data_IF_207372591392
#
_entry.id   IF_207372591392
#
_cell.length_a   1.000
_cell.length_b   1.000
_cell.length_c   1.000
_cell.angle_alpha   90.00
_cell.angle_beta   90.00
_cell.angle_gamma   90.00
#
_symmetry.space_group_name_H-M   'P 1'
#
loop_
_entity.id
_entity.type
_entity.pdbx_description
1 polymer ?
#
# COMPACT_ATOMS: atom_id res chain seq x y z
N UNK A 1 -28.75 -19.91 19.79
CA UNK A 1 -28.52 -21.42 20.18
C UNK A 1 -27.22 -21.67 19.80
N UNK A 2 -26.73 -23.08 20.63
CA UNK A 2 -25.12 -23.21 19.85
C UNK A 2 -25.05 -23.95 18.16
N UNK A 3 -24.41 -23.12 17.60
CA UNK A 3 -24.04 -23.58 16.58
C UNK A 3 -23.79 -24.91 16.30
N UNK A 4 -24.32 -25.45 15.33
CA UNK A 4 -24.68 -26.89 15.10
C UNK A 4 -23.76 -27.26 14.01
N UNK A 5 -22.42 -27.41 13.61
CA UNK A 5 -21.42 -27.68 12.88
C UNK A 5 -21.11 -29.10 12.01
N UNK A 6 -22.01 -29.19 11.26
CA UNK A 6 -22.13 -30.65 10.84
C UNK A 6 -20.79 -31.13 9.42
N UNK A 7 -19.81 -30.35 8.85
CA UNK A 7 -19.39 -29.96 7.90
C UNK A 7 -18.26 -30.94 8.42
N UNK A 8 -17.57 -31.84 7.51
CA UNK A 8 -16.06 -32.24 7.84
C UNK A 8 -14.96 -31.70 7.31
N UNK A 9 -15.24 -31.00 6.02
CA UNK A 9 -14.46 -30.53 5.08
C UNK A 9 -14.21 -29.34 5.25
N UNK A 10 -14.60 -28.25 6.49
CA UNK A 10 -14.61 -26.90 6.57
C UNK A 10 -14.16 -26.56 7.89
N UNK A 11 -12.74 -25.53 7.66
CA UNK A 11 -12.42 -25.64 9.28
C UNK A 11 -13.22 -24.78 9.63
N UNK A 12 -13.57 -24.97 11.39
CA UNK A 12 -14.11 -24.79 12.40
C UNK A 12 -13.44 -23.52 12.63
N UNK A 13 -11.80 -23.22 12.63
CA UNK A 13 -11.21 -21.45 12.49
C UNK A 13 -11.88 -20.90 12.03
N UNK A 14 -12.14 -21.04 10.90
CA UNK A 14 -12.58 -19.76 9.83
C UNK A 14 -14.27 -19.43 10.15
N UNK A 15 -14.73 -20.07 10.83
CA UNK A 15 -15.98 -20.02 11.59
C UNK A 15 -16.02 -19.12 12.45
N UNK A 16 -14.93 -19.37 13.33
CA UNK A 16 -14.95 -18.44 14.21
C UNK A 16 -14.51 -17.13 13.98
N UNK A 17 -13.65 -16.76 13.28
CA UNK A 17 -13.38 -15.76 12.55
C UNK A 17 -14.41 -14.93 11.59
N UNK A 18 -15.22 -15.48 10.94
CA UNK A 18 -16.28 -15.31 10.22
C UNK A 18 -17.45 -14.68 11.54
N UNK A 19 -17.67 -15.70 12.73
CA UNK A 19 -18.36 -14.67 13.74
C UNK A 19 -18.23 -13.97 14.64
N UNK A 20 -16.66 -13.26 14.30
CA UNK A 20 -16.31 -12.53 15.01
C UNK A 20 -16.51 -10.92 14.79
N UNK A 21 -17.33 -11.00 12.85
CA UNK A 21 -17.73 -9.91 12.83
C UNK A 21 -19.35 -9.53 13.71
N UNK A 22 -20.29 -11.07 13.99
CA UNK A 22 -21.01 -10.80 14.51
C UNK A 22 -21.23 -10.58 16.13
N UNK A 23 -19.91 -11.11 16.68
CA UNK A 23 -19.62 -10.82 18.03
C UNK A 23 -19.64 -9.29 18.51
N UNK A 24 -18.51 -8.85 17.43
CA UNK A 24 -18.18 -7.46 17.38
C UNK A 24 -19.14 -6.40 17.28
N UNK A 25 -20.49 -6.62 16.19
CA UNK A 25 -21.03 -5.30 15.56
C UNK A 25 -22.12 -5.40 17.52
N UNK A 26 -22.41 -6.94 17.88
CA UNK A 26 -23.69 -7.18 18.90
C UNK A 26 -23.34 -6.09 20.05
N UNK A 27 -21.62 -6.35 20.12
CA UNK A 27 -21.06 -5.34 21.72
C UNK A 27 -21.16 -4.47 20.90
N UNK A 28 -20.88 -3.36 20.49
CA UNK A 28 -20.78 -1.95 20.16
C UNK A 28 -22.48 -1.70 19.88
N UNK A 29 -23.38 -2.60 19.16
CA UNK A 29 -24.69 -1.97 19.35
C UNK A 29 -25.59 -2.19 20.32
N UNK A 30 -25.36 -2.25 21.61
CA UNK A 30 -25.32 -1.79 23.08
C UNK A 30 -24.48 -0.80 23.52
N UNK A 31 -23.71 0.26 22.72
CA UNK A 31 -22.74 1.48 22.75
C UNK A 31 -23.37 2.69 23.28
N UNK A 32 -23.21 3.58 24.07
CA UNK A 32 -23.81 4.69 23.74
C UNK A 32 -23.37 5.43 22.55
N UNK A 33 -22.22 5.24 22.23
CA UNK A 33 -21.80 5.73 20.97
C UNK A 33 -21.86 5.39 19.37
N UNK A 34 -22.12 5.80 18.73
CA UNK A 34 -22.41 6.07 17.09
C UNK A 34 -21.07 5.28 16.51
N UNK A 35 -21.03 3.94 16.24
CA UNK A 35 -20.06 3.35 15.41
C UNK A 35 -21.00 3.62 13.81
N UNK A 36 -19.63 3.88 13.37
CA UNK A 36 -19.93 4.42 12.17
C UNK A 36 -19.56 3.28 10.89
N UNK A 37 -17.97 2.85 11.32
CA UNK A 37 -17.59 1.98 10.83
C UNK A 37 -16.62 0.73 11.53
N UNK A 38 -17.23 -0.74 10.96
CA UNK A 38 -16.56 -1.93 11.19
C UNK A 38 -15.31 -2.25 10.48
N UNK A 39 -14.20 -2.17 11.08
CA UNK A 39 -13.20 -2.92 10.44
C UNK A 39 -12.54 -3.85 11.27
N UNK A 40 -12.07 -4.75 10.16
CA UNK A 40 -11.70 -6.32 10.50
C UNK A 40 -10.60 -6.52 9.83
N UNK A 41 -9.47 -7.13 10.34
CA UNK A 41 -8.08 -7.51 9.58
C UNK A 41 -7.78 -8.95 10.82
N UNK A 42 -6.54 -9.25 10.42
CA UNK A 42 -5.88 -11.02 10.92
C UNK A 42 -5.10 -10.15 11.55
N UNK A 43 -4.58 -10.96 13.07
CA UNK A 43 -3.41 -10.52 14.02
C UNK A 43 -2.03 -9.86 12.91
N UNK A 44 -1.64 -10.56 12.32
CA UNK A 44 -0.48 -10.29 11.11
C UNK A 44 -0.58 -9.32 10.09
N UNK A 45 -1.99 -7.99 10.41
CA UNK A 45 -2.50 -6.99 9.59
C UNK A 45 -2.21 -5.56 10.59
N UNK A 46 -1.26 -4.65 9.37
CA UNK A 46 -0.91 -3.38 9.86
C UNK A 46 -2.01 -2.45 9.46
N UNK A 47 -2.76 -1.54 10.11
CA UNK A 47 -3.23 -0.57 10.01
C UNK A 47 -2.84 0.65 10.06
N UNK A 48 -2.80 1.64 9.42
CA UNK A 48 -2.45 3.28 9.88
C UNK A 48 -3.79 4.21 9.31
N UNK A 49 -4.20 4.09 11.22
CA UNK A 49 -5.33 5.00 11.67
C UNK A 49 -6.03 6.11 10.84
N UNK A 50 -4.95 6.78 10.63
CA UNK A 50 -5.33 8.38 10.20
C UNK A 50 -5.56 7.82 7.93
N UNK A 51 -5.34 7.17 8.00
CA UNK A 51 -5.35 6.91 6.38
C UNK A 51 -6.88 5.79 6.12
N UNK A 52 -6.86 4.96 7.35
CA UNK A 52 -8.39 4.47 6.84
C UNK A 52 -9.37 5.41 7.55
N UNK A 53 -9.48 5.69 8.56
CA UNK A 53 -10.25 7.30 8.55
C UNK A 53 -10.65 7.80 7.84
N UNK A 54 -9.51 8.64 6.60
CA UNK A 54 -9.59 9.32 5.43
C UNK A 54 -10.20 8.54 4.63
N UNK A 55 -9.83 7.30 4.21
CA UNK A 55 -10.69 6.61 3.18
C UNK A 55 -11.68 6.14 3.21
N UNK A 56 -12.49 6.06 4.60
CA UNK A 56 -13.45 5.66 4.88
C UNK A 56 -14.44 7.25 4.42
N UNK A 57 -14.21 8.16 5.12
CA UNK A 57 -14.55 9.46 4.94
C UNK A 57 -15.15 9.68 3.93
N UNK A 58 -14.94 9.26 2.57
CA UNK A 58 -15.25 9.06 1.17
C UNK A 58 -16.66 9.07 1.27
N UNK A 59 -17.47 7.49 1.81
CA UNK A 59 -18.42 6.96 1.98
C UNK A 59 -19.47 7.50 3.26
N UNK A 60 -21.18 6.79 2.62
CA UNK A 60 -21.66 7.56 3.60
C UNK A 60 -22.05 5.67 4.19
N UNK A 61 -21.71 6.61 5.92
CA UNK A 61 -21.72 4.91 6.36
C UNK A 61 -23.68 4.57 6.88
N UNK A 62 -24.29 5.23 6.60
CA UNK A 62 -25.81 4.85 6.61
C UNK A 62 -26.24 4.62 5.03
N UNK A 63 -25.00 4.01 4.20
CA UNK A 63 -25.50 3.29 2.85
C UNK A 63 -24.77 2.10 3.04
N UNK A 64 -24.90 0.79 2.80
CA UNK A 64 -24.41 -0.26 2.71
C UNK A 64 -23.35 -0.51 1.86
N UNK A 65 -21.92 -1.00 2.46
CA UNK A 65 -20.88 -0.73 1.94
C UNK A 65 -20.21 -1.90 2.43
N UNK A 66 -19.71 -2.37 1.44
CA UNK A 66 -18.40 -3.47 2.04
C UNK A 66 -17.20 -3.11 1.29
N UNK A 67 -16.09 -2.40 1.88
CA UNK A 67 -15.14 -1.84 1.79
C UNK A 67 -13.91 -2.69 1.98
N UNK A 68 -13.14 -3.12 0.43
CA UNK A 68 -11.59 -3.77 0.86
C UNK A 68 -10.87 -3.89 -0.46
N UNK A 69 -10.38 -4.69 -0.61
CA UNK A 69 -9.33 -4.87 -1.77
C UNK A 69 -9.07 -6.57 -2.20
N UNK A 70 -8.86 -6.81 -3.46
CA UNK A 70 -9.03 -8.47 -3.80
C UNK A 70 -7.04 -8.96 -3.75
N UNK A 71 -6.91 -10.00 -4.00
CA UNK A 71 -5.68 -10.16 -4.02
C UNK A 71 -4.45 -9.75 -5.10
N UNK A 72 -3.67 -9.31 -4.56
CA UNK A 72 -2.22 -8.93 -5.85
C UNK A 72 -1.94 -10.17 -6.62
N UNK A 73 -2.63 -11.72 -6.43
CA UNK A 73 -2.29 -12.72 -6.72
C UNK A 73 -3.60 -13.60 -7.66
N UNK A 74 -3.01 -13.61 -9.27
CA UNK A 74 -4.75 -14.10 -9.61
C UNK A 74 -4.77 -15.16 -9.60
N UNK A 75 -4.03 -16.21 -9.01
CA UNK A 75 -4.45 -17.41 -8.37
C UNK A 75 -5.35 -17.60 -7.61
N UNK A 76 -5.28 -16.54 -6.70
CA UNK A 76 -6.07 -16.09 -5.34
C UNK A 76 -7.30 -15.57 -5.66
N UNK A 77 -7.72 -14.72 -6.61
CA UNK A 77 -8.55 -14.05 -7.19
C UNK A 77 -9.97 -15.15 -7.75
N UNK A 78 -9.03 -15.88 -8.70
CA UNK A 78 -9.75 -17.46 -9.38
C UNK A 78 -10.06 -18.66 -8.67
N UNK A 79 -9.64 -18.25 -7.12
CA UNK A 79 -10.30 -19.25 -6.25
C UNK A 79 -11.18 -19.00 -5.69
N UNK A 80 -10.78 -17.89 -4.99
CA UNK A 80 -11.71 -17.34 -3.98
C UNK A 80 -12.85 -16.41 -4.47
N UNK A 81 -12.51 -15.90 -5.48
CA UNK A 81 -13.66 -14.25 -5.84
C UNK A 81 -12.77 -13.29 -6.37
N UNK A 82 -12.96 -12.73 -7.65
CA UNK A 82 -12.33 -11.27 -7.88
C UNK A 82 -13.04 -10.25 -7.41
N UNK A 83 -14.38 -10.64 -6.93
CA UNK A 83 -15.09 -8.95 -5.75
C UNK A 83 -15.31 -9.39 -4.75
N UNK A 84 -14.47 -10.07 -4.18
CA UNK A 84 -14.04 -10.36 -2.35
C UNK A 84 -13.24 -9.34 -1.87
N UNK A 85 -13.28 -8.67 -0.69
CA UNK A 85 -12.29 -8.29 0.06
C UNK A 85 -11.45 -9.45 0.78
N UNK A 86 -10.20 -9.66 0.65
CA UNK A 86 -10.15 -11.01 1.82
C UNK A 86 -9.29 -10.26 2.94
N UNK A 87 -9.45 -10.93 4.17
CA UNK A 87 -9.51 -10.77 5.68
C UNK A 87 -7.96 -10.25 5.90
N UNK A 88 -6.90 -10.61 4.78
CA UNK A 88 -5.60 -10.59 5.11
C UNK A 88 -5.34 -9.04 4.78
N UNK A 89 -6.04 -8.17 4.09
CA UNK A 89 -6.25 -6.90 3.49
C UNK A 89 -6.49 -5.95 4.78
N UNK A 90 -7.69 -7.01 5.21
CA UNK A 90 -8.42 -6.24 5.91
C UNK A 90 -9.67 -6.06 4.82
N UNK A 91 -10.69 -5.54 6.01
CA UNK A 91 -12.30 -5.20 4.73
C UNK A 91 -12.81 -4.20 6.05
N UNK A 92 -13.71 -3.42 5.68
CA UNK A 92 -14.49 -2.57 6.21
C UNK A 92 -16.18 -2.80 6.06
N UNK A 93 -16.60 -2.64 6.99
CA UNK A 93 -18.49 -2.54 7.10
C UNK A 93 -18.50 -1.16 7.24
N UNK A 94 -20.13 -0.63 6.02
CA UNK A 94 -20.51 0.40 7.38
C UNK A 94 -21.49 0.12 8.30
N UNK A 95 -21.76 0.66 9.27
CA UNK A 95 -22.73 0.31 10.55
C UNK A 95 -24.07 0.09 10.17
N UNK A 96 -24.66 0.38 8.97
CA UNK A 96 -26.16 -0.29 8.60
C UNK A 96 -26.03 -1.30 8.29
N UNK A 97 -25.09 -1.62 7.17
CA UNK A 97 -24.48 -3.23 6.51
C UNK A 97 -24.31 -4.32 7.29
N UNK A 98 -23.31 -3.94 8.82
CA UNK A 98 -23.00 -4.58 9.58
C UNK A 98 -24.36 -5.19 10.33
N UNK A 99 -25.24 -4.13 11.22
CA UNK A 99 -26.38 -4.32 11.95
C UNK A 99 -27.16 -5.34 10.68
N UNK A 100 -27.56 -5.40 9.92
CA UNK A 100 -28.32 -6.02 9.00
C UNK A 100 -27.70 -7.56 9.03
N UNK A 101 -26.67 -7.45 8.61
CA UNK A 101 -25.55 -8.98 8.38
C UNK A 101 -25.73 -9.70 9.46
N UNK A 102 -25.42 -8.94 10.89
CA UNK A 102 -25.53 -9.73 12.28
C UNK A 102 -26.67 -10.23 12.79
N UNK A 103 -27.72 -9.32 12.42
CA UNK A 103 -29.13 -10.50 12.80
C UNK A 103 -29.21 -12.07 11.38
N UNK A 104 -28.74 -11.57 10.37
CA UNK A 104 -29.04 -12.62 9.40
C UNK A 104 -27.86 -13.94 10.07
N UNK A 105 -26.66 -13.31 10.21
CA UNK A 105 -25.11 -13.78 10.14
C UNK A 105 -25.12 -15.63 10.18
N UNK A 106 -25.98 -16.19 11.58
CA UNK A 106 -25.81 -17.37 11.97
C UNK A 106 -26.56 -18.22 10.98
N UNK A 107 -27.69 -17.84 10.12
CA UNK A 107 -28.28 -18.50 9.06
C UNK A 107 -27.41 -18.93 8.07
N UNK A 108 -27.12 -17.77 7.48
CA UNK A 108 -26.33 -17.77 6.42
C UNK A 108 -24.99 -18.60 6.33
N UNK A 109 -23.70 -18.56 7.79
CA UNK A 109 -23.10 -19.34 7.05
C UNK A 109 -23.14 -20.84 7.49
N UNK A 110 -24.68 -21.15 8.18
CA UNK A 110 -24.64 -22.70 7.79
C UNK A 110 -25.08 -23.09 6.29
N UNK A 111 -25.80 -22.09 5.61
CA UNK A 111 -25.68 -22.47 4.03
C UNK A 111 -24.75 -22.66 2.79
N UNK A 112 -23.33 -21.60 3.84
CA UNK A 112 -22.08 -22.09 2.89
C UNK A 112 -20.83 -22.45 3.69
N UNK A 113 -21.05 -24.00 4.24
CA UNK A 113 -20.08 -24.45 5.41
C UNK A 113 -19.47 -25.10 4.46
N UNK A 114 -19.21 -25.28 3.17
CA UNK A 114 -18.03 -25.86 2.35
C UNK A 114 -16.85 -24.72 1.85
N UNK A 115 -17.39 -23.34 2.24
CA UNK A 115 -16.29 -22.14 1.95
C UNK A 115 -14.98 -22.83 2.86
N UNK A 116 -13.52 -22.45 2.41
CA UNK A 116 -12.36 -22.29 2.92
C UNK A 116 -12.40 -21.17 3.95
N UNK A 117 -12.19 -19.96 3.51
CA UNK A 117 -11.59 -18.99 4.39
C UNK A 117 -13.34 -18.17 5.04
N UNK A 118 -12.91 -17.66 6.18
CA UNK A 118 -14.08 -17.05 7.17
C UNK A 118 -14.56 -15.76 6.51
N UNK A 119 -13.61 -14.37 5.42
CA UNK A 119 -13.51 -13.90 4.75
C UNK A 119 -14.71 -14.02 3.48
N UNK A 120 -14.55 -15.33 3.16
CA UNK A 120 -15.09 -16.24 1.61
C UNK A 120 -16.81 -16.24 2.57
N UNK A 121 -17.11 -16.35 3.52
CA UNK A 121 -17.96 -16.81 4.69
C UNK A 121 -19.31 -15.82 4.37
N UNK A 122 -18.38 -14.67 4.60
CA UNK A 122 -18.87 -13.12 4.77
C UNK A 122 -19.25 -12.51 3.79
N UNK A 123 -18.03 -12.78 2.75
CA UNK A 123 -18.77 -12.16 1.41
C UNK A 123 -20.06 -13.02 1.12
N UNK A 124 -19.90 -14.20 1.21
CA UNK A 124 -21.28 -14.74 0.49
C UNK A 124 -22.76 -14.34 1.52
N UNK A 125 -22.34 -13.95 2.76
CA UNK A 125 -23.85 -13.23 3.20
C UNK A 125 -23.99 -11.69 2.70
N UNK A 126 -22.62 -11.16 2.42
CA UNK A 126 -22.96 -9.78 2.07
C UNK A 126 -23.84 -9.76 0.66
N UNK A 127 -23.05 -11.02 -0.12
CA UNK A 127 -23.86 -11.22 -1.46
C UNK A 127 -25.30 -12.20 -1.43
N UNK A 128 -25.97 -12.36 -0.45
CA UNK A 128 -27.01 -12.32 -0.46
C UNK A 128 -27.45 -11.41 -0.02
N UNK A 129 -26.98 -9.92 0.33
CA UNK A 129 -28.30 -8.71 1.10
C UNK A 129 -27.93 -7.78 -0.34
N UNK A 130 -27.47 -8.27 -1.44
CA UNK A 130 -27.07 -7.91 -2.89
C UNK A 130 -26.20 -6.59 -2.95
N UNK A 131 -25.42 -6.82 -2.11
CA UNK A 131 -24.07 -5.88 -1.95
C UNK A 131 -22.94 -6.44 -2.35
N UNK A 132 -22.25 -5.34 -3.22
CA UNK A 132 -20.88 -5.70 -4.00
C UNK A 132 -20.09 -4.77 -3.23
N UNK A 133 -18.23 -5.42 -3.76
CA UNK A 133 -17.19 -5.19 -3.15
C UNK A 133 -17.13 -3.49 -4.04
N UNK A 134 -16.71 -2.74 -3.01
CA UNK A 134 -16.15 -1.37 -2.94
C UNK A 134 -14.97 -1.47 -2.92
N UNK A 135 -14.16 -1.47 -4.09
CA UNK A 135 -12.95 -1.74 -3.77
C UNK A 135 -11.97 -0.77 -4.25
N UNK A 136 -10.82 -0.65 -2.82
CA UNK A 136 -10.30 0.43 -2.10
C UNK A 136 -8.88 -0.20 -2.15
N UNK A 137 -8.06 0.03 -3.11
CA UNK A 137 -6.63 -0.51 -3.60
C UNK A 137 -5.68 -0.01 -2.44
N UNK A 138 -6.12 0.44 -1.32
CA UNK A 138 -5.34 1.12 -0.35
C UNK A 138 -5.68 -0.22 0.87
N UNK A 139 -6.02 -1.20 0.68
CA UNK A 139 -6.37 -2.25 1.69
C UNK A 139 -5.39 -3.14 1.06
N UNK A 140 -4.14 -3.02 1.05
CA UNK A 140 -2.99 -4.04 0.66
C UNK A 140 -3.18 -5.50 1.33
N UNK A 141 -3.14 -6.29 0.14
CA UNK A 141 -2.22 -8.02 0.61
C UNK A 141 -1.11 -8.09 0.22
N UNK A 142 -0.49 -6.88 0.16
CA UNK A 142 0.83 -7.52 -0.89
C UNK A 142 2.11 -8.04 -0.37
N UNK A 143 2.17 -8.82 1.06
CA UNK A 143 2.88 -9.75 1.48
C UNK A 143 2.51 -11.44 1.37
N UNK A 144 1.54 -11.82 0.28
CA UNK A 144 1.73 -13.33 -0.14
C UNK A 144 2.64 -13.72 -1.07
N UNK A 145 3.52 -12.26 -1.09
CA UNK A 145 4.94 -12.72 -1.90
C UNK A 145 6.19 -12.79 -0.71
N UNK A 146 7.25 -13.89 -1.07
CA UNK A 146 7.90 -13.83 -0.27
C UNK A 146 9.32 -13.12 -0.73
N UNK A 147 10.25 -12.99 0.22
CA UNK A 147 11.63 -12.17 -0.33
C UNK A 147 11.38 -10.55 -0.07
N UNK A 148 11.92 -10.45 -1.16
CA UNK A 148 12.46 -8.54 -1.32
C UNK A 148 11.14 -8.05 -2.05
N UNK A 149 10.45 -7.12 -0.75
CA UNK A 149 8.87 -6.39 -1.27
C UNK A 149 9.28 -5.08 -1.76
N UNK A 150 11.10 -4.63 -2.33
CA UNK A 150 10.96 -2.87 -2.83
C UNK A 150 10.63 -2.90 -4.07
N UNK A 151 10.02 -3.44 -5.02
CA UNK A 151 9.30 -2.99 -6.21
C UNK A 151 7.61 -2.76 -6.25
N UNK A 152 7.26 -3.85 -5.05
CA UNK A 152 5.75 -3.88 -4.58
C UNK A 152 5.44 -2.42 -3.97
N UNK A 153 6.52 -2.05 -2.72
CA UNK A 153 6.16 -1.03 -1.73
C UNK A 153 6.71 0.42 -2.93
N UNK A 154 7.63 0.23 -3.71
CA UNK A 154 7.88 1.53 -4.91
C UNK A 154 6.68 1.80 -5.87
N UNK A 155 6.05 1.25 -6.12
CA UNK A 155 5.24 1.07 -7.09
C UNK A 155 3.51 1.67 -6.77
N UNK A 156 3.61 1.74 -5.33
CA UNK A 156 1.95 1.65 -4.83
C UNK A 156 1.41 2.87 -5.47
N UNK A 157 0.09 2.99 -5.09
CA UNK A 157 -0.82 4.06 -6.25
C UNK A 157 -1.04 5.16 -5.54
N UNK A 158 -1.84 6.36 -6.30
CA UNK A 158 -1.88 7.22 -5.62
C UNK A 158 -3.03 6.91 -4.62
N UNK A 159 -3.79 6.39 -4.60
CA UNK A 159 -4.37 5.95 -3.26
C UNK A 159 -3.57 6.46 -1.95
N UNK A 160 -4.13 6.16 -0.58
CA UNK A 160 -3.34 6.04 0.76
C UNK A 160 -3.30 4.75 0.81
N UNK A 161 -2.22 4.46 1.56
CA UNK A 161 -1.79 2.71 2.53
C UNK A 161 -2.70 2.75 3.45
N UNK A 162 -3.56 1.68 3.20
CA UNK A 162 -3.79 1.32 4.31
C UNK A 162 -4.44 0.39 5.48
N UNK A 163 -3.71 -0.28 5.03
CA UNK A 163 -2.95 -1.49 5.38
C UNK A 163 -2.13 -2.54 4.90
N UNK A 164 -1.29 -2.91 5.76
CA UNK A 164 -0.34 -4.28 5.05
C UNK A 164 -0.73 -5.27 5.98
N UNK A 165 0.02 -6.50 5.04
CA UNK A 165 -0.28 -7.81 5.96
C UNK A 165 0.85 -9.01 5.06
N UNK A 166 0.99 -9.53 6.40
CA UNK A 166 2.36 -10.52 6.18
C UNK A 166 3.24 -10.01 6.32
N UNK A 167 3.68 -8.69 7.01
CA UNK A 167 4.85 -8.20 6.92
C UNK A 167 6.21 -9.71 7.49
N UNK A 168 5.98 -10.36 8.35
CA UNK A 168 6.98 -11.66 9.12
C UNK A 168 7.34 -12.53 7.46
N UNK A 169 6.32 -12.03 6.79
CA UNK A 169 7.06 -13.42 5.83
C UNK A 169 8.15 -12.75 4.50
N UNK A 170 8.56 -10.95 4.67
CA UNK A 170 8.99 -10.71 3.53
C UNK A 170 10.30 -10.32 4.23
N UNK A 171 11.38 -9.96 3.60
CA UNK A 171 12.71 -9.33 3.77
C UNK A 171 12.80 -8.27 4.86
N UNK A 172 13.96 -7.82 5.85
CA UNK A 172 13.53 -6.21 6.38
C UNK A 172 13.40 -5.31 5.15
N UNK A 173 12.30 -4.61 4.92
CA UNK A 173 12.13 -3.55 4.04
C UNK A 173 13.29 -2.12 4.21
N UNK A 174 14.06 -2.38 5.14
CA UNK A 174 15.20 -1.48 5.35
C UNK A 174 16.73 -2.16 5.36
N UNK A 175 18.05 -1.65 4.68
CA UNK A 175 18.74 -2.66 4.56
C UNK A 175 19.86 -2.37 6.00
N UNK A 176 20.14 -3.90 6.70
CA UNK A 176 20.70 -3.97 7.77
C UNK A 176 19.80 -3.89 8.75
N UNK A 177 18.40 -4.05 8.59
CA UNK A 177 17.74 -4.42 10.31
C UNK A 177 16.88 -5.76 10.39
N UNK A 178 16.12 -5.38 11.64
CA UNK A 178 15.78 -6.53 11.26
C UNK A 178 14.03 -5.80 10.95
N UNK A 179 12.98 -6.67 10.90
CA UNK A 179 11.98 -6.54 10.05
C UNK A 179 11.17 -5.42 10.89
N UNK A 180 10.80 -5.70 12.59
CA UNK A 180 9.98 -5.27 13.40
C UNK A 180 11.23 -3.46 13.52
N UNK A 181 12.12 -3.69 13.50
CA UNK A 181 12.96 -2.20 13.42
C UNK A 181 12.80 -1.54 12.27
N UNK A 182 12.40 -2.07 10.86
CA UNK A 182 12.69 -1.69 9.76
C UNK A 182 10.96 -0.92 10.09
N UNK A 183 10.19 -1.44 10.14
CA UNK A 183 8.76 -1.10 10.20
C UNK A 183 8.39 -0.05 11.46
N UNK A 184 8.95 -0.30 12.63
CA UNK A 184 9.27 0.80 13.27
C UNK A 184 10.29 2.56 13.06
N UNK A 185 10.70 2.05 11.95
CA UNK A 185 11.38 3.44 11.55
C UNK A 185 10.62 3.49 9.85
N UNK A 186 9.67 3.00 9.36
CA UNK A 186 8.91 3.30 8.79
C UNK A 186 7.88 3.88 9.00
N UNK A 187 7.15 3.72 10.44
CA UNK A 187 6.17 4.09 11.10
C UNK A 187 6.84 6.34 11.60
N UNK A 188 8.06 6.12 11.70
CA UNK A 188 8.67 8.10 11.72
C UNK A 188 8.17 8.36 10.84
N UNK A 189 7.96 7.94 9.58
CA UNK A 189 7.59 8.55 8.37
C UNK A 189 6.01 8.55 8.47
N UNK A 190 5.31 7.77 8.91
CA UNK A 190 4.13 7.63 8.57
C UNK A 190 3.44 8.94 9.94
N UNK A 191 4.22 9.32 11.47
CA UNK A 191 3.54 10.18 11.80
C UNK A 191 3.61 11.42 11.57
N UNK A 192 4.67 11.51 10.54
CA UNK A 192 4.66 13.38 9.92
C UNK A 192 3.64 13.11 8.92
N UNK A 193 3.58 12.63 7.64
CA UNK A 193 2.61 12.69 6.58
C UNK A 193 2.02 10.94 6.15
N UNK A 194 0.90 10.56 6.87
CA UNK A 194 0.49 9.14 6.77
C UNK A 194 0.34 9.05 5.53
N UNK A 195 -0.56 9.88 4.54
CA UNK A 195 -1.29 9.53 3.58
C UNK A 195 -0.77 9.86 2.03
N UNK A 196 0.86 10.23 2.59
CA UNK A 196 1.61 10.66 1.35
C UNK A 196 2.76 8.81 1.19
N UNK A 197 2.76 8.29 2.65
CA UNK A 197 3.72 6.84 2.83
C UNK A 197 3.51 5.97 1.13
N UNK A 198 4.90 5.92 0.78
CA UNK A 198 4.62 4.81 -0.31
C UNK A 198 4.51 5.40 -1.82
N UNK A 199 3.77 6.23 -1.64
CA UNK A 199 3.17 7.11 -2.89
C UNK A 199 4.56 7.67 -4.12
N UNK A 200 4.08 6.81 -5.12
CA UNK A 200 5.28 7.08 -5.79
C UNK A 200 4.83 8.86 -6.56
N UNK A 201 6.16 9.68 -6.82
CA UNK A 201 6.25 10.53 -7.55
C UNK A 201 7.42 10.21 -8.68
N UNK A 202 7.42 11.03 -9.77
CA UNK A 202 8.36 11.13 -10.51
C UNK A 202 8.58 12.09 -11.27
N UNK A 203 10.25 12.37 -11.04
CA UNK A 203 10.92 13.53 -11.78
C UNK A 203 11.93 13.11 -12.95
N UNK A 204 11.89 13.58 -13.93
CA UNK A 204 13.28 13.74 -15.35
C UNK A 204 14.34 14.52 -14.92
N UNK A 205 15.64 14.09 -14.93
CA UNK A 205 16.18 15.01 -15.01
C UNK A 205 16.70 15.55 -16.07
N UNK A 206 16.81 16.36 -16.44
CA UNK A 206 17.90 17.15 -17.86
C UNK A 206 18.90 17.27 -18.10
N UNK A 207 20.11 17.06 -17.30
CA UNK A 207 21.10 17.26 -17.41
C UNK A 207 22.37 15.86 -17.87
N UNK A 208 21.91 14.93 -17.03
CA UNK A 208 22.22 13.43 -17.13
C UNK A 208 21.34 13.00 -17.38
N UNK A 209 19.93 12.87 -18.36
CA UNK A 209 18.28 11.64 -18.47
C UNK A 209 18.90 10.73 -18.07
N UNK A 210 18.27 11.41 -16.42
CA UNK A 210 17.87 10.38 -15.90
C UNK A 210 16.64 10.38 -15.23
N UNK A 211 16.06 9.28 -14.46
CA UNK A 211 14.70 9.12 -14.24
C UNK A 211 14.47 8.85 -12.80
N UNK A 212 14.07 10.42 -12.41
CA UNK A 212 13.99 9.57 -10.25
C UNK A 212 12.42 9.51 -9.91
N UNK A 213 12.44 7.91 -9.49
CA UNK A 213 11.39 7.84 -9.12
C UNK A 213 11.25 7.75 -7.18
N UNK A 214 10.18 8.62 -6.53
CA UNK A 214 10.16 9.21 -5.27
C UNK A 214 9.12 8.13 -4.71
N UNK A 215 9.66 6.64 -3.89
CA UNK A 215 8.71 6.55 -3.00
C UNK A 215 8.78 7.01 -1.65
N UNK A 216 7.65 7.85 -1.34
CA UNK A 216 7.90 8.65 -0.26
C UNK A 216 7.64 8.19 0.90
N UNK A 217 8.54 8.38 2.31
CA UNK A 217 8.88 7.60 3.65
C UNK A 217 9.68 6.47 3.10
N UNK A 218 9.89 6.12 2.36
CA UNK A 218 10.58 4.68 1.61
C UNK A 218 12.01 4.83 0.89
N UNK A 219 11.78 5.16 -0.24
CA UNK A 219 13.02 4.80 -1.08
C UNK A 219 12.75 6.27 -1.98
N UNK A 220 14.16 6.73 -2.51
CA UNK A 220 14.05 6.96 -4.02
C UNK A 220 14.73 6.28 -4.92
N UNK A 221 14.86 6.07 -6.05
CA UNK A 221 15.15 5.26 -7.22
C UNK A 221 15.66 5.84 -8.56
N UNK A 222 16.63 5.85 -8.99
CA UNK A 222 17.15 7.05 -10.13
C UNK A 222 17.98 5.83 -10.69
N UNK A 223 17.44 5.82 -11.72
CA UNK A 223 17.81 5.02 -13.07
C UNK A 223 18.31 6.15 -13.73
N UNK A 224 20.04 5.08 -14.13
CA UNK A 224 20.63 5.88 -15.33
C UNK A 224 20.77 6.37 -16.66
N UNK A 225 19.43 6.57 -16.72
CA UNK A 225 18.56 7.13 -18.19
C UNK A 225 17.47 7.02 -18.21
N UNK A 226 16.87 8.06 -19.36
CA UNK A 226 15.55 8.07 -19.34
C UNK A 226 14.40 6.94 -19.92
N UNK A 227 12.90 7.08 -18.61
CA UNK A 227 12.21 5.62 -18.75
C UNK A 227 11.21 6.86 -18.98
N UNK A 228 9.82 5.54 -20.20
CA UNK A 228 8.84 6.45 -20.24
C UNK A 228 7.82 5.91 -19.24
N UNK A 229 7.23 7.50 -18.36
CA UNK A 229 6.28 7.58 -17.23
C UNK A 229 5.71 5.88 -17.13
N UNK A 230 4.68 6.02 -18.13
CA UNK A 230 4.53 4.24 -18.27
C UNK A 230 5.12 2.88 -17.92
N UNK A 231 6.54 2.83 -18.14
CA UNK A 231 7.21 1.83 -17.92
C UNK A 231 7.71 1.93 -16.36
N UNK A 232 8.11 3.10 -15.59
CA UNK A 232 8.20 3.78 -14.80
C UNK A 232 7.48 3.14 -13.41
N UNK A 233 6.01 3.01 -13.87
CA UNK A 233 4.89 2.73 -12.82
C UNK A 233 4.59 1.71 -12.95
N UNK A 234 5.71 0.69 -13.43
CA UNK A 234 5.34 -1.15 -13.58
C UNK A 234 6.43 -1.63 -12.50
N UNK A 235 5.65 -2.39 -11.55
CA UNK A 235 6.32 -2.94 -10.30
C UNK A 235 7.36 -3.89 -10.46
N UNK A 236 8.47 -3.61 -10.06
CA UNK A 236 9.76 -4.61 -10.22
C UNK A 236 9.61 -5.52 -9.67
N UNK A 237 9.74 -6.55 -10.15
CA UNK A 237 9.88 -8.07 -9.65
C UNK A 237 10.77 -8.22 -8.90
N UNK A 238 10.72 -7.90 -8.16
CA UNK A 238 12.34 -7.93 -6.86
C UNK A 238 11.91 -9.53 -5.84
N UNK A 239 10.60 -10.08 -5.59
CA UNK A 239 10.38 -10.98 -4.84
C UNK A 239 10.69 -12.38 -5.55
N UNK A 240 10.53 -13.91 -4.90
CA UNK A 240 11.19 -15.19 -4.92
C UNK A 240 9.53 -15.26 -6.15
N UNK A 241 9.83 -15.71 -7.51
CA UNK A 241 8.68 -16.30 -8.07
C UNK A 241 8.11 -17.49 -7.43
N UNK A 242 6.81 -17.24 -7.47
CA UNK A 242 5.92 -18.94 -7.41
C UNK A 242 5.74 -18.96 -8.33
N UNK A 243 5.82 -20.84 -8.32
CA UNK A 243 5.08 -21.73 -10.06
C UNK A 243 3.61 -21.66 -9.72
N UNK A 244 3.55 -21.39 -11.17
CA UNK A 244 2.37 -21.76 -11.94
C UNK A 244 1.95 -20.63 -11.92
N UNK A 245 0.44 -20.54 -11.62
CA UNK A 245 -0.37 -19.66 -11.67
C UNK A 245 -0.51 -18.45 -10.67
N UNK A 246 0.52 -18.80 -9.37
CA UNK A 246 0.94 -18.00 -8.82
C UNK A 246 1.71 -16.79 -8.93
N UNK A 247 2.42 -17.15 -10.42
CA UNK A 247 3.31 -16.06 -10.69
C UNK A 247 2.46 -15.39 -11.40
N UNK A 248 1.28 -15.12 -11.68
CA UNK A 248 0.50 -14.31 -12.71
C UNK A 248 -0.07 -13.56 -11.61
N UNK A 249 0.32 -12.04 -11.94
CA UNK A 249 -0.10 -10.83 -10.88
C UNK A 249 -1.24 -9.58 -11.39
N UNK A 250 -2.18 -9.19 -11.00
CA UNK A 250 -3.29 -8.69 -11.07
C UNK A 250 -3.12 -7.11 -11.69
N UNK A 251 -1.45 -7.10 -11.10
CA UNK A 251 -0.83 -5.56 -11.82
C UNK A 251 0.39 -5.91 -13.13
N UNK A 252 0.58 -4.89 -13.35
CA UNK A 252 1.47 -4.51 -14.16
C UNK A 252 3.21 -4.48 -13.66
N UNK A 253 3.29 -5.81 -13.90
CA UNK A 253 5.27 -6.05 -13.83
C UNK A 253 6.17 -5.49 -14.67
N UNK A 254 7.29 -5.47 -14.03
CA UNK A 254 8.60 -5.80 -15.35
C UNK A 254 9.71 -6.10 -14.38
N UNK A 255 10.29 -6.70 -14.92
CA UNK A 255 11.31 -7.72 -14.78
C UNK A 255 12.47 -6.76 -14.56
N UNK A 256 13.20 -7.26 -13.67
CA UNK A 256 14.84 -6.77 -12.99
C UNK A 256 15.70 -6.91 -13.53
N UNK A 257 16.61 -5.94 -14.24
CA UNK A 257 18.01 -6.38 -14.90
C UNK A 257 18.81 -7.03 -14.21
N UNK A 258 19.52 -8.60 -14.76
CA UNK A 258 20.02 -9.00 -14.08
C UNK A 258 21.53 -9.02 -13.65
N UNK A 259 22.22 -8.00 -14.14
CA UNK A 259 23.32 -6.99 -13.56
C UNK A 259 23.05 -5.99 -12.64
N UNK A 260 23.32 -6.10 -11.38
CA UNK A 260 23.30 -5.08 -10.27
C UNK A 260 23.70 -3.56 -10.84
N UNK A 261 24.79 -3.50 -11.59
CA UNK A 261 24.88 -2.14 -12.16
C UNK A 261 23.98 -1.42 -12.85
N UNK A 262 23.64 -1.85 -14.06
CA UNK A 262 22.36 -1.89 -14.10
C UNK A 262 21.06 -1.45 -14.44
N UNK A 263 20.99 -1.73 -12.42
CA UNK A 263 19.99 -1.67 -12.14
C UNK A 263 19.61 -0.08 -11.82
N UNK A 264 18.52 -0.11 -11.20
CA UNK A 264 18.20 2.25 -10.60
C UNK A 264 18.76 1.56 -9.13
N UNK A 265 19.69 3.16 -8.72
CA UNK A 265 20.59 3.81 -7.72
C UNK A 265 19.26 3.54 -6.69
N UNK A 266 19.58 2.68 -5.69
CA UNK A 266 18.31 2.96 -4.89
C UNK A 266 18.73 3.70 -3.59
N UNK A 267 18.57 4.42 -3.05
CA UNK A 267 18.23 5.30 -1.67
C UNK A 267 17.00 5.09 -0.59
N UNK A 268 18.01 4.81 0.94
CA UNK A 268 16.73 4.08 1.58
C UNK A 268 16.76 5.65 2.47
N UNK A 269 15.65 5.92 3.37
CA UNK A 269 15.00 6.66 3.28
C UNK A 269 16.18 6.83 5.32
N UNK A 270 16.40 7.60 5.37
CA UNK A 270 17.53 7.42 6.79
C UNK A 270 16.39 8.24 8.21
N UNK A 271 15.56 9.19 7.86
CA UNK A 271 15.24 10.23 8.95
C UNK A 271 13.98 11.36 8.13
N UNK A 272 13.18 11.69 8.75
CA UNK A 272 12.36 12.76 8.39
C UNK A 272 12.00 13.60 9.85
N UNK A 273 11.87 14.91 8.92
CA UNK A 273 12.01 15.97 9.94
C UNK A 273 11.16 17.04 9.39
N UNK A 274 9.70 17.92 10.20
CA UNK A 274 9.27 18.75 10.02
C UNK A 274 9.40 20.13 10.84
N UNK A 275 10.09 21.17 9.89
CA UNK A 275 10.17 22.23 10.31
C UNK A 275 8.53 23.07 10.87
N UNK A 276 8.66 23.80 12.39
CA UNK A 276 7.63 24.31 12.81
C UNK A 276 7.16 25.77 12.66
N UNK A 277 7.86 25.81 11.52
CA UNK A 277 7.70 27.10 11.48
C UNK A 277 6.81 27.33 10.32
N UNK A 278 6.78 26.43 8.85
CA UNK A 278 6.29 26.76 7.39
C UNK A 278 5.85 25.60 6.96
N UNK A 279 5.94 24.52 7.99
CA UNK A 279 5.11 23.35 7.85
C UNK A 279 6.20 22.50 6.59
N UNK A 280 6.71 22.81 5.93
CA UNK A 280 7.99 22.31 5.38
C UNK A 280 8.22 20.59 6.03
N UNK A 281 8.25 19.54 5.39
CA UNK A 281 8.70 18.01 5.69
C UNK A 281 10.13 18.28 5.11
N UNK A 282 10.84 17.79 5.00
CA UNK A 282 12.20 17.55 4.80
C UNK A 282 12.14 15.57 4.87
N UNK A 283 12.45 14.68 4.17
CA UNK A 283 13.16 13.11 4.34
C UNK A 283 14.53 13.30 3.38
N UNK A 284 15.35 12.56 4.31
CA UNK A 284 16.67 12.48 4.09
C UNK A 284 16.78 10.96 3.91
N UNK A 285 17.38 10.71 2.07
CA UNK A 285 17.77 9.07 1.80
C UNK A 285 19.51 8.92 1.51
N UNK A 286 19.49 7.46 1.81
CA UNK A 286 20.91 7.74 1.57
C UNK A 286 21.03 6.02 0.74
N UNK A 287 21.99 6.59 0.01
CA UNK A 287 22.72 5.23 -0.60
C UNK A 287 22.93 4.04 -0.63
N UNK A 288 22.02 3.33 -1.03
CA UNK A 288 22.11 1.29 -0.39
C UNK A 288 23.85 0.83 -1.29
N UNK A 289 24.40 0.67 -0.26
CA UNK A 289 25.66 0.17 -1.02
C UNK A 289 25.61 -0.96 -1.77
N UNK A 290 26.43 -1.07 -2.96
CA UNK A 290 26.89 -2.41 -3.97
C UNK A 290 27.66 -1.83 -4.91
N UNK A 291 28.18 -3.41 -4.54
CA UNK A 291 29.61 -3.01 -5.41
C UNK A 291 29.66 -3.49 -6.90
N UNK A 292 29.52 -2.07 -7.52
CA UNK A 292 29.99 -1.64 -8.91
C UNK A 292 30.71 -0.50 -9.29
N UNK A 293 31.53 -1.10 -10.63
CA UNK A 293 32.19 0.04 -11.40
C UNK A 293 31.26 1.09 -11.99
N UNK A 294 31.34 2.47 -11.68
CA UNK A 294 30.72 3.42 -12.50
C UNK A 294 31.24 4.36 -12.79
N UNK A 295 30.83 5.49 -13.53
CA UNK A 295 31.21 6.56 -14.49
C UNK A 295 31.43 7.78 -12.74
N UNK A 296 32.01 7.91 -12.83
CA UNK A 296 31.82 9.01 -11.28
C UNK A 296 31.65 10.53 -11.87
N UNK A 297 31.18 10.63 -13.10
CA UNK A 297 30.63 11.95 -13.97
C UNK A 297 29.30 11.42 -13.96
N UNK A 298 28.93 10.81 -14.68
CA UNK A 298 27.20 10.47 -15.30
C UNK A 298 26.65 9.61 -14.50
N UNK A 299 27.25 8.88 -13.77
CA UNK A 299 26.38 7.87 -12.92
C UNK A 299 25.57 8.53 -11.77
N UNK A 300 24.04 8.16 -11.16
CA UNK A 300 24.00 8.48 -10.18
C UNK A 300 24.25 8.30 -9.24
N UNK A 301 25.48 6.90 -9.09
CA UNK A 301 26.04 6.65 -7.69
C UNK A 301 26.84 7.39 -7.24
N UNK A 302 27.20 8.27 -8.13
CA UNK A 302 28.05 9.56 -7.48
C UNK A 302 27.26 10.44 -6.13
N UNK A 303 26.09 10.44 -6.00
CA UNK A 303 25.39 10.74 -5.03
C UNK A 303 25.04 10.28 -4.16
N UNK A 304 25.64 10.66 -2.61
CA UNK A 304 25.36 9.64 -1.39
C UNK A 304 24.23 10.40 -0.63
N UNK A 305 23.50 11.21 -1.05
CA UNK A 305 22.53 11.36 -0.47
C UNK A 305 21.28 12.32 -1.39
N UNK A 306 20.09 12.03 -0.71
CA UNK A 306 19.46 12.81 -1.41
C UNK A 306 17.99 13.60 -0.33
N UNK A 307 17.59 14.82 -0.70
CA UNK A 307 16.72 15.41 0.48
C UNK A 307 15.43 15.75 -0.40
N UNK A 308 14.18 14.93 -0.02
CA UNK A 308 13.25 15.69 -0.38
C UNK A 308 12.17 16.29 0.18
N UNK A 309 12.23 17.57 -0.03
CA UNK A 309 10.97 18.85 0.43
C UNK A 309 9.53 18.67 0.14
N UNK A 310 8.72 18.66 1.23
CA UNK A 310 7.27 18.52 0.64
C UNK A 310 6.43 19.43 1.92
N UNK A 311 5.19 19.58 1.58
CA UNK A 311 4.46 20.08 2.67
C UNK A 311 3.29 18.84 2.91
N UNK A 312 2.77 18.72 3.87
CA UNK A 312 2.02 17.73 4.53
C UNK A 312 0.94 17.08 3.43
N UNK A 313 1.02 16.16 3.25
CA UNK A 313 -0.59 15.69 2.12
C UNK A 313 -2.11 16.27 2.92
N UNK A 314 -2.86 16.97 2.67
CA UNK A 314 -3.96 16.86 3.01
C UNK A 314 -5.10 16.63 2.26
N UNK A 315 -5.64 15.87 1.38
CA UNK A 315 -6.62 15.76 0.26
C UNK A 315 -7.83 15.94 0.77
N UNK A 316 -8.63 16.39 0.32
CA UNK A 316 -10.40 16.71 0.45
C UNK A 316 -11.00 15.12 -0.54
N UNK A 317 -12.06 15.24 -0.13
CA UNK A 317 -12.94 14.43 -0.51
C UNK A 317 -13.21 13.71 -1.98
N UNK A 318 -13.16 15.34 -2.69
CA UNK A 318 -12.95 15.50 -4.10
C UNK A 318 -11.64 14.44 -4.55
N UNK A 319 -10.65 14.79 -4.14
CA UNK A 319 -9.00 14.36 -3.95
C UNK A 319 -9.38 12.89 -3.73
N UNK A 320 -9.34 12.58 -3.04
CA UNK A 320 -9.36 11.37 -2.11
C UNK A 320 -10.04 10.54 -2.92
N UNK A 321 -11.52 10.82 -4.19
CA UNK A 321 -12.19 9.99 -4.79
C UNK A 321 -11.97 9.78 -6.04
N UNK A 322 -10.79 10.88 -6.69
CA UNK A 322 -10.26 11.31 -7.72
C UNK A 322 -8.74 11.40 -7.66
N UNK A 323 -8.18 10.78 -6.99
CA UNK A 323 -6.45 11.34 -6.96
C UNK A 323 -5.76 11.39 -8.35
N UNK A 324 -4.41 12.16 -8.05
CA UNK A 324 -3.84 12.94 -8.85
C UNK A 324 -2.44 12.62 -8.20
N UNK A 325 -1.79 12.20 -9.25
CA UNK A 325 -0.09 11.75 -8.77
C UNK A 325 0.23 12.98 -8.40
N UNK A 326 1.47 13.50 -7.47
CA UNK A 326 1.87 14.53 -6.91
C UNK A 326 3.11 14.83 -8.09
N UNK A 327 3.46 16.17 -8.22
CA UNK A 327 4.48 16.23 -9.52
C UNK A 327 6.24 16.31 -8.31
N UNK A 328 7.09 16.07 -9.00
CA UNK A 328 8.05 15.92 -8.49
C UNK A 328 8.87 17.16 -9.72
N UNK A 329 10.01 17.91 -8.71
CA UNK A 329 10.65 18.89 -9.71
C UNK A 329 12.36 19.03 -8.64
N UNK A 330 13.36 18.88 -9.63
CA UNK A 330 14.54 19.09 -9.05
C UNK A 330 14.79 20.28 -8.59
N UNK A 331 15.35 20.43 -7.38
CA UNK A 331 15.91 21.91 -6.61
C UNK A 331 17.02 22.17 -7.27
N UNK A 332 17.02 23.26 -7.22
CA UNK A 332 18.77 24.16 -7.51
C UNK A 332 19.39 23.40 -6.22
N UNK A 333 20.67 22.99 -6.34
CA UNK A 333 21.37 22.32 -5.14
C UNK A 333 22.02 23.65 -4.60
N UNK A 334 22.10 23.72 -3.36
CA UNK A 334 23.45 24.83 -2.87
C UNK A 334 24.39 23.94 -2.11
N UNK A 335 25.41 24.26 -3.55
CA UNK A 335 26.80 24.06 -2.44
C UNK A 335 26.97 22.66 -1.99
N UNK A 336 27.25 21.61 -1.88
CA UNK A 336 27.89 19.95 -1.90
C UNK A 336 28.52 19.18 -2.62
N UNK A 337 29.53 19.85 -3.51
CA UNK A 337 30.22 18.97 -4.42
C UNK A 337 29.95 17.86 -5.20
N UNK A 338 28.20 18.13 -5.30
CA UNK A 338 27.78 17.55 -6.63
C UNK A 338 27.10 15.64 -6.02
N UNK A 339 27.54 16.27 -4.54
CA UNK A 339 27.17 14.72 -3.86
C UNK A 339 25.52 14.36 -3.48
N UNK A 340 24.82 15.48 -2.94
CA UNK A 340 23.75 15.82 -2.60
C UNK A 340 22.98 16.40 -3.84
N UNK A 341 22.02 15.68 -3.50
CA UNK A 341 20.63 16.00 -4.65
C UNK A 341 19.28 16.58 -4.07
N UNK A 342 18.71 17.27 -4.07
CA UNK A 342 17.48 18.17 -3.45
C UNK A 342 16.41 17.90 -4.96
N UNK A 343 15.46 17.75 -4.16
CA UNK A 343 14.00 17.54 -4.79
C UNK A 343 12.21 17.77 -3.90
N UNK A 344 12.02 18.55 -4.41
CA UNK A 344 10.47 19.27 -3.92
C UNK A 344 9.01 18.21 -4.76
N UNK A 345 8.43 17.92 -3.86
CA UNK A 345 7.32 17.32 -4.32
C UNK A 345 5.81 18.24 -3.66
N UNK A 346 5.23 18.76 -4.85
CA UNK A 346 3.63 19.41 -4.57
C UNK A 346 2.88 18.96 -5.57
N UNK A 347 1.49 19.88 -4.83
CA UNK A 347 0.45 19.40 -6.17
C UNK A 347 1.12 19.81 -7.45
N UNK A 348 0.43 19.62 -8.96
CA UNK A 348 0.65 19.22 -9.97
C UNK A 348 -0.35 20.89 -9.76
N UNK A 349 0.01 21.90 -11.14
CA UNK A 349 -0.63 22.48 -11.14
C UNK A 349 -1.76 22.04 -12.53
N UNK A 350 -3.06 22.72 -12.79
CA UNK A 350 -3.64 22.25 -13.41
C UNK A 350 -3.80 21.45 -15.05
N UNK A 351 -2.70 21.99 -15.87
CA UNK A 351 -2.33 21.12 -16.91
C UNK A 351 -0.66 20.74 -17.26
N UNK A 352 -0.11 20.63 -16.00
CA UNK A 352 0.87 20.07 -15.76
C UNK A 352 1.18 18.69 -15.76
N UNK A 353 1.80 18.47 -17.04
CA UNK A 353 2.11 16.66 -17.35
C UNK A 353 3.81 16.45 -16.49
N UNK A 354 3.72 15.07 -16.09
CA UNK A 354 5.09 14.73 -15.98
C UNK A 354 5.44 14.23 -17.45
N UNK A 355 6.74 15.06 -17.95
CA UNK A 355 7.31 14.23 -18.89
C UNK A 355 8.82 14.52 -19.36
N UNK A 356 9.53 13.83 -20.15
CA UNK A 356 10.91 13.80 -20.32
C UNK A 356 11.39 15.08 -20.86
N UNK A 357 12.34 16.20 -20.57
CA UNK A 357 12.93 17.07 -21.17
C UNK A 357 13.99 16.65 -22.46
N UNK A 358 13.23 17.07 -23.78
CA UNK A 358 14.16 16.23 -24.96
C UNK A 358 15.52 17.07 -24.80
#
# INVERSE_FOLDING_TARGET
>A
MPYRYTWRGGDRNAIRIARSVLETVRMFNTSSEEVRWYVFGYDNTMFVPENLARTLSKYDHTSWYYIGANSEIYHQNSKFGHDMAFGGGGFALSSSLANVLAKNFDSCIERYPHLYGGDSRIHACVLELGVGLTHEPGFHQQFDVKGNALGILTSHSTRPLVSLHHEAHIDPIFPNSTTFTAFRHLFSAVEVDPLRIFQLAVCYDRWYSWTISVSWGYTVQIEGRHLYLRDVLRTQETWKPSGGLASVYTFNSREVHPDPCQRPVTFFMEHVSSSPGDGTIKSVYKQAYENCTYDPISSPRKLEEIRVFSTRLDPDIRQLKAPRRQCCEILPTSSTGGKVMEIGIRECKEDEFIYMHP
#
